data_IF_735117227381
#
_entry.id   IF_735117227381
#
_cell.length_a   1.000
_cell.length_b   1.000
_cell.length_c   1.000
_cell.angle_alpha   90.00
_cell.angle_beta   90.00
_cell.angle_gamma   90.00
#
_symmetry.space_group_name_H-M   'P 1'
#
loop_
_entity.id
_entity.type
_entity.pdbx_description
1 polymer ?
#
# COMPACT_ATOMS: atom_id res chain seq x y z
N UNK A 1 -11.08 -32.05 -26.58
CA UNK A 1 -11.70 -31.59 -25.25
C UNK A 1 -10.76 -32.26 -24.10
N UNK A 2 -10.52 -31.49 -23.19
CA UNK A 2 -9.43 -31.61 -21.96
C UNK A 2 -10.60 -32.85 -21.16
N UNK A 3 -9.75 -34.03 -21.03
CA UNK A 3 -10.18 -35.24 -20.16
C UNK A 3 -9.99 -34.85 -18.66
N UNK A 4 -11.19 -35.30 -18.49
CA UNK A 4 -11.11 -35.02 -16.36
C UNK A 4 -9.77 -35.53 -15.71
N UNK A 5 -9.69 -36.62 -16.64
CA UNK A 5 -8.06 -37.58 -15.76
C UNK A 5 -7.06 -37.27 -16.35
N UNK A 6 -7.14 -36.31 -16.80
CA UNK A 6 -5.81 -35.17 -17.44
C UNK A 6 -5.63 -34.21 -16.22
N UNK A 7 -6.91 -33.46 -15.81
CA UNK A 7 -7.12 -32.40 -14.76
C UNK A 7 -6.78 -33.11 -13.80
N UNK A 8 -7.04 -34.07 -13.11
CA UNK A 8 -6.65 -35.09 -11.98
C UNK A 8 -5.21 -35.24 -11.50
N UNK A 9 -4.60 -35.29 -12.77
CA UNK A 9 -3.10 -35.95 -12.84
C UNK A 9 -2.48 -34.56 -12.17
N UNK A 10 -2.79 -33.75 -12.83
CA UNK A 10 -2.52 -32.41 -12.92
C UNK A 10 -2.33 -31.52 -11.47
N UNK A 11 -3.65 -31.74 -10.99
CA UNK A 11 -4.01 -30.86 -9.58
C UNK A 11 -2.85 -30.89 -8.35
N UNK A 12 -2.15 -32.01 -8.12
CA UNK A 12 -1.16 -32.56 -7.12
C UNK A 12 -0.20 -31.56 -7.54
N UNK A 13 0.37 -30.96 -8.62
CA UNK A 13 1.69 -30.23 -9.06
C UNK A 13 0.70 -28.71 -9.04
N UNK A 14 -0.52 -28.16 -8.62
CA UNK A 14 -1.24 -26.71 -8.29
C UNK A 14 -0.83 -26.74 -7.56
N UNK A 15 -1.54 -27.55 -6.85
CA UNK A 15 -1.86 -27.57 -5.35
C UNK A 15 0.08 -27.47 -4.58
N UNK A 16 0.75 -28.13 -5.29
CA UNK A 16 2.36 -28.00 -4.58
C UNK A 16 3.09 -26.52 -4.80
N UNK A 17 2.42 -26.22 -6.12
CA UNK A 17 2.81 -24.55 -6.23
C UNK A 17 2.34 -24.08 -5.21
N UNK A 18 0.84 -24.09 -5.11
CA UNK A 18 0.40 -22.84 -3.97
C UNK A 18 0.86 -23.16 -2.68
N UNK A 19 1.47 -24.44 -2.23
CA UNK A 19 2.14 -24.48 -0.90
C UNK A 19 3.31 -23.89 -0.93
N UNK A 20 4.08 -24.34 -1.70
CA UNK A 20 5.19 -22.87 -1.45
C UNK A 20 5.26 -21.98 -2.03
N UNK A 21 4.39 -21.46 -2.72
CA UNK A 21 4.01 -19.63 -2.63
C UNK A 21 3.38 -19.46 -1.14
N UNK A 22 2.64 -19.96 -0.68
CA UNK A 22 2.18 -19.85 0.79
C UNK A 22 3.16 -20.04 1.78
N UNK A 23 3.87 -20.37 2.06
CA UNK A 23 5.53 -20.68 2.77
C UNK A 23 6.44 -19.44 2.54
N UNK A 24 6.54 -19.10 0.99
CA UNK A 24 7.07 -17.94 0.93
C UNK A 24 6.36 -16.90 1.31
N UNK A 25 5.56 -16.31 0.83
CA UNK A 25 4.63 -15.57 1.25
C UNK A 25 4.72 -15.08 3.51
N UNK A 26 4.17 -16.24 3.76
CA UNK A 26 4.01 -16.16 4.87
C UNK A 26 5.85 -16.02 6.08
N UNK A 27 6.88 -16.88 5.44
CA UNK A 27 8.29 -16.85 6.03
C UNK A 27 9.27 -16.28 5.15
N UNK A 28 9.26 -15.90 4.15
CA UNK A 28 9.77 -14.98 3.13
C UNK A 28 10.96 -16.18 2.34
N UNK A 29 11.71 -15.64 1.78
CA UNK A 29 12.46 -17.02 0.87
C UNK A 29 13.32 -17.35 1.41
N UNK A 30 13.96 -16.88 2.49
CA UNK A 30 14.56 -17.75 3.65
C UNK A 30 14.04 -18.74 3.92
N UNK A 31 13.18 -19.06 3.96
CA UNK A 31 12.28 -20.47 4.56
C UNK A 31 12.10 -21.48 3.23
N UNK A 32 12.75 -21.67 2.46
CA UNK A 32 12.88 -22.16 0.96
C UNK A 32 14.26 -22.78 0.95
N UNK A 33 14.39 -23.85 0.79
CA UNK A 33 16.08 -24.62 0.37
C UNK A 33 15.98 -24.18 -1.01
N UNK A 34 17.55 -23.97 -1.54
CA UNK A 34 18.03 -24.03 -2.81
C UNK A 34 16.95 -25.18 -3.89
N UNK A 35 17.13 -26.24 -3.61
CA UNK A 35 15.90 -27.24 -4.04
C UNK A 35 14.55 -26.88 -4.47
N UNK A 36 14.00 -26.57 -3.43
CA UNK A 36 12.48 -25.93 -3.43
C UNK A 36 12.82 -24.78 -4.31
N UNK A 37 13.39 -23.51 -4.35
CA UNK A 37 13.45 -22.49 -5.09
C UNK A 37 13.43 -23.02 -6.58
N UNK A 38 14.51 -24.32 -6.97
CA UNK A 38 14.79 -24.54 -8.29
C UNK A 38 13.10 -24.98 -8.68
N UNK A 39 12.69 -26.27 -7.49
CA UNK A 39 11.04 -26.97 -7.87
C UNK A 39 10.16 -25.80 -8.46
N UNK A 40 9.76 -24.82 -7.51
CA UNK A 40 9.29 -23.68 -7.94
C UNK A 40 9.54 -23.18 -9.19
N UNK A 41 10.44 -22.84 -9.69
CA UNK A 41 10.54 -22.35 -11.27
C UNK A 41 10.55 -23.18 -12.04
N UNK A 42 10.80 -24.53 -11.97
CA UNK A 42 10.15 -25.80 -12.85
C UNK A 42 8.57 -25.98 -12.73
N UNK A 43 8.06 -25.82 -12.14
CA UNK A 43 6.49 -26.26 -11.44
C UNK A 43 5.92 -24.55 -12.49
N UNK A 44 6.34 -23.59 -11.57
CA UNK A 44 5.89 -22.09 -12.47
C UNK A 44 6.07 -22.44 -14.39
N UNK A 45 6.72 -22.92 -14.62
CA UNK A 45 6.85 -23.26 -16.38
C UNK A 45 6.34 -24.04 -16.56
N UNK A 46 6.02 -25.38 -15.90
CA UNK A 46 5.01 -26.55 -16.90
C UNK A 46 3.52 -25.92 -15.92
N UNK A 47 3.07 -25.48 -15.20
CA UNK A 47 1.83 -24.42 -14.68
C UNK A 47 0.97 -23.96 -16.32
N UNK A 48 2.66 -22.85 -16.67
CA UNK A 48 2.38 -22.22 -18.18
C UNK A 48 1.91 -22.77 -19.33
N UNK A 49 3.03 -23.64 -19.38
CA UNK A 49 2.38 -24.19 -20.60
C UNK A 49 0.75 -25.32 -20.18
N UNK A 50 0.49 -25.59 -19.03
CA UNK A 50 -0.85 -25.71 -19.14
C UNK A 50 -1.83 -24.87 -19.32
N UNK A 51 -1.40 -23.75 -18.71
CA UNK A 51 -2.27 -23.00 -19.11
C UNK A 51 -2.34 -22.61 -20.50
N UNK A 52 -1.37 -22.65 -21.26
CA UNK A 52 -1.59 -22.58 -22.78
C UNK A 52 -2.64 -23.73 -23.01
N UNK A 53 -1.89 -24.86 -23.24
CA UNK A 53 -3.52 -25.83 -23.26
C UNK A 53 -4.65 -25.58 -23.12
N UNK A 54 -5.22 -24.81 -21.88
CA UNK A 54 -6.66 -25.13 -21.22
C UNK A 54 -6.98 -23.99 -22.02
N UNK A 55 -6.31 -22.91 -22.49
CA UNK A 55 -6.73 -21.33 -23.20
C UNK A 55 -7.37 -21.71 -24.73
N UNK A 56 -6.49 -23.08 -25.74
CA UNK A 56 -7.13 -23.04 -26.47
C UNK A 56 -8.52 -24.06 -26.49
N UNK A 57 -8.95 -24.82 -25.41
CA UNK A 57 -10.11 -25.76 -25.28
C UNK A 57 -11.17 -24.85 -24.22
N UNK A 58 -12.03 -24.45 -25.17
CA UNK A 58 -13.16 -23.44 -24.61
C UNK A 58 -14.17 -24.28 -23.45
N UNK A 59 -14.20 -25.06 -23.38
CA UNK A 59 -14.38 -26.42 -22.12
C UNK A 59 -13.97 -25.88 -21.26
N UNK A 60 -12.77 -25.48 -20.93
CA UNK A 60 -12.43 -25.14 -19.76
C UNK A 60 -11.58 -24.12 -19.11
N UNK A 61 -12.49 -23.16 -19.34
CA UNK A 61 -12.15 -21.59 -19.17
C UNK A 61 -12.09 -21.28 -17.45
N UNK A 62 -13.16 -22.14 -16.91
CA UNK A 62 -12.62 -22.26 -15.30
C UNK A 62 -11.64 -22.39 -14.74
N UNK A 63 -10.96 -23.48 -15.26
CA UNK A 63 -9.36 -23.79 -14.92
C UNK A 63 -8.13 -22.88 -15.27
N UNK A 64 -8.91 -22.59 -16.34
CA UNK A 64 -7.73 -21.62 -17.10
C UNK A 64 -7.39 -20.34 -16.78
N UNK A 65 -8.63 -19.79 -16.27
CA UNK A 65 -8.84 -19.07 -15.00
C UNK A 65 -8.14 -18.88 -13.59
N UNK A 66 -8.27 -19.77 -13.28
CA UNK A 66 -7.90 -20.24 -11.82
C UNK A 66 -6.01 -20.49 -11.87
N UNK A 67 -5.35 -20.90 -13.20
CA UNK A 67 -4.09 -21.37 -13.23
C UNK A 67 -3.43 -19.84 -13.69
N UNK A 68 -4.35 -19.17 -14.37
CA UNK A 68 -3.27 -17.83 -14.81
C UNK A 68 -3.29 -16.71 -13.52
N UNK A 69 -4.75 -17.26 -12.55
CA UNK A 69 -4.39 -16.38 -10.88
C UNK A 69 -3.49 -16.65 -9.93
N UNK A 70 -3.20 -18.21 -9.99
CA UNK A 70 -1.94 -19.10 -9.28
C UNK A 70 -1.09 -18.30 -10.11
N UNK A 71 -0.62 -18.03 -11.25
CA UNK A 71 0.58 -17.82 -11.90
C UNK A 71 1.24 -16.48 -11.93
N UNK A 72 0.01 -15.61 -11.76
CA UNK A 72 -0.05 -14.17 -11.25
C UNK A 72 0.19 -14.29 -10.05
N UNK A 73 0.13 -14.32 -9.33
CA UNK A 73 0.43 -14.72 -7.66
C UNK A 73 2.46 -14.92 -7.95
N UNK A 74 2.04 -16.37 -8.33
CA UNK A 74 3.50 -16.49 -8.67
C UNK A 74 4.77 -15.79 -9.29
N UNK A 75 4.25 -15.15 -9.99
CA UNK A 75 5.03 -14.16 -10.59
C UNK A 75 5.38 -12.86 -10.04
N UNK A 76 4.73 -12.19 -9.26
CA UNK A 76 4.47 -11.48 -8.16
C UNK A 76 5.36 -12.13 -7.17
N UNK A 77 5.20 -13.34 -6.98
CA UNK A 77 6.27 -13.61 -5.63
C UNK A 77 7.60 -13.63 -5.75
N UNK A 78 7.66 -14.63 -7.44
CA UNK A 78 9.30 -14.58 -7.73
C UNK A 78 9.67 -13.66 -8.17
N UNK A 79 9.18 -12.27 -9.00
CA UNK A 79 10.19 -11.49 -9.58
C UNK A 79 9.68 -10.08 -8.45
N UNK A 80 8.54 -10.36 -8.10
CA UNK A 80 8.79 -9.10 -6.41
C UNK A 80 9.38 -8.84 -5.62
N UNK A 81 10.09 -10.31 -5.15
CA UNK A 81 11.43 -10.57 -4.29
C UNK A 81 12.65 -10.28 -4.75
N UNK A 82 12.38 -10.34 -5.96
CA UNK A 82 14.07 -9.62 -6.56
C UNK A 82 14.05 -8.34 -6.49
N UNK A 83 12.76 -7.24 -6.88
CA UNK A 83 12.60 -5.43 -6.54
C UNK A 83 12.17 -5.32 -5.63
N UNK A 84 11.44 -6.33 -4.52
CA UNK A 84 11.00 -5.34 -2.91
C UNK A 84 11.09 -6.17 -1.99
N UNK A 85 12.46 -6.03 -1.73
CA UNK A 85 13.27 -6.09 -0.40
C UNK A 85 12.10 -4.96 0.07
N UNK A 86 11.54 -6.13 1.57
CA UNK A 86 11.25 -5.04 2.89
C UNK A 86 11.62 -3.54 2.82
N UNK A 87 13.50 -4.02 3.00
CA UNK A 87 14.10 -2.88 3.15
C UNK A 87 14.00 -1.97 2.07
N UNK A 88 13.87 -2.07 0.76
CA UNK A 88 13.76 -0.86 -0.56
C UNK A 88 12.40 -0.42 0.38
N UNK A 89 11.05 -0.83 0.28
CA UNK A 89 9.91 -0.37 0.59
C UNK A 89 9.92 0.63 1.86
N UNK A 90 10.28 -0.18 3.15
CA UNK A 90 11.04 0.67 4.80
C UNK A 90 12.25 2.07 3.52
N UNK A 91 13.28 1.90 3.07
CA UNK A 91 13.95 2.57 2.56
C UNK A 91 13.33 4.07 1.56
N UNK A 92 12.15 3.53 0.68
CA UNK A 92 11.24 3.75 -0.47
C UNK A 92 10.42 5.44 0.79
N UNK A 93 9.72 4.90 2.02
CA UNK A 93 9.18 5.68 2.84
C UNK A 93 9.96 6.36 3.54
N UNK A 94 11.32 6.01 3.92
CA UNK A 94 12.50 7.09 4.60
C UNK A 94 13.17 7.72 3.69
N UNK A 95 13.58 7.71 2.47
CA UNK A 95 14.45 8.55 1.71
C UNK A 95 13.35 9.21 0.31
N UNK A 96 12.57 8.40 -0.40
CA UNK A 96 11.85 9.20 -1.51
C UNK A 96 10.16 9.86 -1.24
N UNK A 97 10.04 9.41 0.61
CA UNK A 97 8.60 10.26 1.20
C UNK A 97 9.12 11.57 1.85
N UNK A 98 10.90 12.24 2.18
CA UNK A 98 10.24 13.29 2.88
C UNK A 98 11.20 14.45 1.47
N UNK A 99 11.72 13.74 0.41
CA UNK A 99 11.95 14.76 -0.92
C UNK A 99 11.11 15.28 -1.35
N UNK A 100 9.67 14.57 -1.57
CA UNK A 100 8.10 14.94 -2.17
C UNK A 100 7.65 15.98 -0.74
N UNK A 101 7.69 15.67 0.33
CA UNK A 101 7.37 16.41 1.11
C UNK A 101 8.06 17.83 1.37
N UNK A 102 9.09 17.69 1.01
CA UNK A 102 9.77 19.49 1.22
C UNK A 102 9.39 19.85 0.33
N UNK A 103 8.84 19.60 -0.80
CA UNK A 103 8.40 20.05 -2.08
C UNK A 103 7.20 21.09 -1.50
N UNK A 104 6.47 20.89 -0.62
CA UNK A 104 5.31 21.55 -0.45
C UNK A 104 5.60 22.14 0.85
N UNK A 105 6.43 22.33 1.51
CA UNK A 105 6.53 22.89 3.34
C UNK A 105 6.56 24.51 2.91
N UNK A 106 6.76 24.73 1.57
CA UNK A 106 7.06 26.54 1.30
C UNK A 106 5.62 26.81 1.64
N UNK A 107 4.60 26.29 1.16
CA UNK A 107 3.10 26.99 1.06
C UNK A 107 2.57 26.75 2.76
N UNK A 108 2.80 25.64 3.32
CA UNK A 108 2.23 25.34 4.96
C UNK A 108 3.66 26.35 5.64
N UNK A 109 4.40 26.73 5.67
CA UNK A 109 4.77 27.74 6.54
C UNK A 109 4.78 28.87 6.25
N UNK A 110 3.99 29.41 5.25
CA UNK A 110 4.04 30.79 4.39
C UNK A 110 2.54 30.89 5.32
N UNK A 111 1.94 30.30 5.42
CA UNK A 111 0.15 30.04 6.22
C UNK A 111 0.57 30.18 7.56
N UNK A 112 1.28 29.37 7.59
CA UNK A 112 1.89 29.12 9.34
C UNK A 112 2.52 30.62 9.93
N UNK A 113 3.28 31.42 9.23
CA UNK A 113 3.82 32.46 9.51
C UNK A 113 2.51 33.60 9.41
N UNK A 114 1.74 34.04 8.21
CA UNK A 114 0.44 34.55 8.21
C UNK A 114 -0.05 34.48 9.45
N UNK A 115 -0.20 33.22 9.99
CA UNK A 115 -1.55 33.20 11.12
C UNK A 115 -0.78 33.71 12.28
N UNK A 116 0.53 32.98 12.62
CA UNK A 116 1.40 33.71 13.51
C UNK A 116 1.77 34.97 13.67
N UNK A 117 1.51 35.77 12.66
CA UNK A 117 1.75 37.27 12.40
C UNK A 117 0.09 38.06 13.02
N UNK A 118 -0.62 37.53 12.03
CA UNK A 118 -1.83 37.82 12.73
C UNK A 118 -2.53 37.78 13.84
N UNK A 119 -1.78 36.20 15.14
CA UNK A 119 -2.19 36.53 16.25
C UNK A 119 -1.51 37.11 16.52
N UNK A 120 -0.50 37.61 16.63
CA UNK A 120 0.88 38.36 17.78
C UNK A 120 0.58 39.71 16.96
N UNK A 121 -0.33 40.32 16.07
CA UNK A 121 -0.46 41.84 15.68
C UNK A 121 -2.28 41.72 16.97
N UNK A 122 -2.99 41.14 16.62
CA UNK A 122 -4.30 40.99 17.77
C UNK A 122 -3.61 40.73 18.97
N UNK A 123 -3.05 39.63 19.46
CA UNK A 123 -2.60 39.86 21.17
C UNK A 123 -1.36 41.35 21.10
N UNK A 124 -0.99 42.05 20.13
CA UNK A 124 -0.37 43.10 20.55
C UNK A 124 -1.04 44.41 20.55
N UNK A 125 -2.32 44.31 19.73
CA UNK A 125 -3.54 45.33 19.67
C UNK A 125 -4.56 45.20 20.67
N UNK A 126 -4.61 43.85 21.79
CA UNK A 126 -5.32 43.76 23.11
C UNK A 126 -4.36 44.09 23.67
N UNK A 127 -2.79 43.86 23.90
CA UNK A 127 -2.45 44.44 25.35
C UNK A 127 -2.12 46.04 24.80
N UNK A 128 -2.07 46.71 23.89
CA UNK A 128 -1.74 48.11 23.80
C UNK A 128 -3.43 49.05 23.85
N UNK A 129 -4.26 48.79 24.03
CA UNK A 129 -5.54 49.20 24.21
C UNK A 129 -6.47 48.82 25.40
N UNK A 130 -6.65 49.08 26.26
CA UNK A 130 -7.15 48.24 27.03
C UNK A 130 -9.22 48.69 26.85
N UNK A 131 -8.82 50.01 26.25
CA UNK A 131 -10.12 50.24 26.01
C UNK A 131 -11.13 49.89 24.45
N UNK A 132 -10.55 48.62 23.97
CA UNK A 132 -11.19 47.93 23.29
C UNK A 132 -12.33 46.95 23.50
N UNK A 133 -12.80 46.43 24.62
CA UNK A 133 -13.45 45.57 25.52
C UNK A 133 -14.70 46.34 25.46
N UNK A 134 -14.49 47.72 25.86
CA UNK A 134 -16.02 48.58 25.88
C UNK A 134 -16.25 49.00 24.86
N UNK A 135 -16.17 49.14 23.33
CA UNK A 135 -16.64 49.51 22.19
C UNK A 135 -17.36 48.22 21.50
N UNK A 136 -16.85 47.32 21.71
CA UNK A 136 -17.47 46.22 21.21
C UNK A 136 -19.18 44.98 21.84
N UNK A 137 -18.79 45.06 23.33
CA UNK A 137 -19.58 44.80 24.27
C UNK A 137 -20.25 46.17 24.83
N UNK A 138 -21.05 46.58 23.82
CA UNK A 138 -22.46 47.67 23.90
C UNK A 138 -22.95 47.85 25.38
N UNK A 139 -22.90 49.10 25.69
CA UNK A 139 -23.44 49.48 27.16
C UNK A 139 -24.50 48.60 28.02
N UNK A 140 -25.09 47.35 27.63
CA UNK A 140 -26.27 46.89 27.96
C UNK A 140 -25.98 45.86 28.63
N UNK A 141 -24.23 45.06 28.53
CA UNK A 141 -23.98 43.71 29.29
C UNK A 141 -23.49 44.19 30.46
N UNK A 142 -23.31 45.27 31.01
CA UNK A 142 -22.55 45.98 32.23
C UNK A 142 -23.38 45.91 33.72
N UNK A 143 -24.71 46.05 33.02
CA UNK A 143 -25.69 46.23 34.47
C UNK A 143 -26.35 45.24 34.76
N UNK A 144 -26.04 43.93 34.26
CA UNK A 144 -26.65 42.69 34.99
C UNK A 144 -25.33 41.56 35.66
N UNK A 145 -24.15 42.57 36.37
CA UNK A 145 -23.20 42.37 36.97
C UNK A 145 -23.26 42.97 38.58
N UNK A 146 -24.39 44.04 38.68
CA UNK A 146 -24.03 45.04 39.99
C UNK A 146 -25.53 44.64 40.93
N UNK A 147 -26.57 43.72 39.98
CA UNK A 147 -27.99 43.05 41.05
C UNK A 147 -28.20 41.78 41.55
#
# INVERSE_FOLDING_TARGET
>A
MISTRWLEKRKPHWSRLEELLERTANKGFKSLSRFELQELSLLYRQIAADLAALREDRGSVHFARYLNQLLARAHNTIYSAHRASPAAMVEYFRYAYPRIFRQNLSYCLAAFFIFLGSAIVGVALTYHDPDFKVKILGPQMVETMDS
#
